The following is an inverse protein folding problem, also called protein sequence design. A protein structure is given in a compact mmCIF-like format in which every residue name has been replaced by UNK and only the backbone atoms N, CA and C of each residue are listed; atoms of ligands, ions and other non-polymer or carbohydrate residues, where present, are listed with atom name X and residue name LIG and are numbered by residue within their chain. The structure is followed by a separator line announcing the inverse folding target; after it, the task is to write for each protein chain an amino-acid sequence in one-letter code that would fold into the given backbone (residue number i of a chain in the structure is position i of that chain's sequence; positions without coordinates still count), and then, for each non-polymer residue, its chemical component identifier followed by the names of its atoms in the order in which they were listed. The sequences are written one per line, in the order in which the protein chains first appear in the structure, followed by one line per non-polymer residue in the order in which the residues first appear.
data_IF_051941943415
#
_entry.id   IF_051941943415
#
_cell.length_a   1.000
_cell.length_b   1.000
_cell.length_c   1.000
_cell.angle_alpha   90.00
_cell.angle_beta   90.00
_cell.angle_gamma   90.00
#
_symmetry.space_group_name_H-M   'P 1'
#
loop_
_entity.id
_entity.type
_entity.pdbx_description
1 polymer ?
#
# COMPACT_ATOMS: atom_id res chain seq x y z
N UNK A 1 45.52 8.19 16.46
CA UNK A 1 44.52 6.94 17.47
C UNK A 1 42.91 7.91 16.25
N UNK A 2 42.65 6.68 15.14
CA UNK A 2 41.93 7.11 14.46
C UNK A 2 40.17 6.96 15.19
N UNK A 3 40.09 7.85 15.09
CA UNK A 3 38.67 8.06 15.78
C UNK A 3 37.32 7.23 14.92
N UNK A 4 36.48 6.67 14.79
CA UNK A 4 36.16 5.90 13.32
C UNK A 4 34.68 6.74 14.04
N UNK A 5 33.89 7.53 13.11
CA UNK A 5 32.97 8.90 13.97
C UNK A 5 31.97 7.24 13.17
N UNK A 6 30.77 6.78 13.79
CA UNK A 6 30.05 6.04 13.46
C UNK A 6 29.04 7.19 12.30
N UNK A 7 28.66 6.30 11.45
CA UNK A 7 27.50 7.15 9.97
C UNK A 7 26.48 7.21 11.08
N UNK A 8 25.54 8.34 10.31
CA UNK A 8 24.28 7.87 11.00
C UNK A 8 23.41 6.78 10.41
N UNK A 9 23.00 6.19 11.54
CA UNK A 9 22.16 4.98 11.43
C UNK A 9 20.91 6.03 10.67
N UNK A 10 20.85 5.27 9.37
CA UNK A 10 19.96 5.82 8.41
C UNK A 10 18.58 5.46 9.11
N UNK A 11 17.67 6.60 9.51
CA UNK A 11 16.22 6.81 10.41
C UNK A 11 15.30 6.17 9.78
N UNK A 12 15.63 5.23 8.49
CA UNK A 12 14.41 4.67 7.57
C UNK A 12 13.80 3.35 7.95
N UNK A 13 12.76 3.10 8.16
CA UNK A 13 12.48 1.74 8.88
C UNK A 13 12.59 0.27 7.60
N UNK A 14 12.51 -0.73 8.19
CA UNK A 14 13.03 -2.09 7.19
C UNK A 14 11.65 -1.48 6.29
N UNK A 15 12.19 -2.39 4.75
CA UNK A 15 10.56 -2.08 3.90
C UNK A 15 9.35 -2.64 3.86
N UNK A 16 9.64 -4.32 5.15
CA UNK A 16 8.66 -5.04 5.19
C UNK A 16 7.87 -4.05 6.46
N UNK A 17 8.50 -3.37 7.54
CA UNK A 17 7.81 -2.49 8.54
C UNK A 17 7.09 -1.64 7.67
N UNK A 18 7.30 -0.46 7.09
CA UNK A 18 7.16 0.47 6.57
C UNK A 18 5.93 0.16 5.54
N UNK A 19 6.20 -0.91 4.63
CA UNK A 19 4.66 -1.64 3.81
C UNK A 19 3.67 -2.38 4.84
N UNK A 20 3.79 -2.75 5.31
CA UNK A 20 3.19 -3.11 6.38
C UNK A 20 2.09 -2.33 7.37
N UNK A 21 2.70 -1.29 7.38
CA UNK A 21 2.63 0.27 8.01
C UNK A 21 1.56 1.61 6.72
N UNK A 22 1.92 1.02 5.54
CA UNK A 22 1.25 1.38 4.74
C UNK A 22 -0.59 0.40 4.49
N UNK A 23 -0.09 -0.68 4.74
CA UNK A 23 -1.86 -1.90 4.83
C UNK A 23 -2.26 -1.11 6.03
N UNK A 24 -1.71 -0.96 6.93
CA UNK A 24 -2.97 -0.55 7.99
C UNK A 24 -3.15 0.78 8.33
N UNK A 25 -2.33 2.10 7.38
CA UNK A 25 -3.43 2.80 6.96
C UNK A 25 -3.96 3.05 5.73
N UNK A 26 -4.17 2.24 5.14
CA UNK A 26 -5.01 2.24 4.20
C UNK A 26 -6.40 1.50 4.52
N UNK A 27 -6.35 0.43 5.37
CA UNK A 27 -7.69 -0.25 6.55
C UNK A 27 -7.85 0.91 7.23
N UNK A 28 -7.74 1.58 7.46
CA UNK A 28 -7.86 3.07 8.43
C UNK A 28 -8.49 4.20 7.42
N UNK A 29 -8.08 4.33 6.33
CA UNK A 29 -8.83 5.44 5.30
C UNK A 29 -10.01 4.51 4.87
N UNK A 30 -10.04 3.26 4.20
CA UNK A 30 -11.31 2.23 4.10
C UNK A 30 -12.48 2.31 5.25
N UNK A 31 -11.87 2.20 6.12
CA UNK A 31 -13.01 1.91 7.54
C UNK A 31 -13.96 3.25 7.56
N UNK A 32 -12.88 4.85 7.63
CA UNK A 32 -13.49 6.09 7.60
C UNK A 32 -14.64 6.00 6.04
N UNK A 33 -14.26 5.42 5.07
CA UNK A 33 -14.37 5.54 3.73
C UNK A 33 -16.00 4.75 4.18
N UNK A 34 -16.27 3.58 4.70
CA UNK A 34 -17.53 2.73 4.88
C UNK A 34 -17.84 3.77 6.03
N UNK A 35 -17.54 4.62 6.60
CA UNK A 35 -18.49 5.24 7.74
C UNK A 35 -19.11 5.80 7.13
N UNK A 36 -18.82 6.92 6.21
CA UNK A 36 -19.14 7.94 5.16
C UNK A 36 -20.30 7.19 4.01
N UNK A 37 -19.76 6.02 4.02
CA UNK A 37 -21.18 5.45 2.90
C UNK A 37 -22.27 5.20 4.09
N UNK A 38 -21.94 4.58 5.30
CA UNK A 38 -23.73 4.47 5.76
C UNK A 38 -24.11 5.33 6.44
N UNK A 39 -23.32 6.77 6.19
CA UNK A 39 -24.09 8.39 7.11
C UNK A 39 -24.68 8.92 5.63
N UNK A 40 -24.26 8.41 4.17
CA UNK A 40 -24.69 9.16 3.29
C UNK A 40 -24.14 10.27 2.70
N UNK A 41 -23.32 10.47 3.93
CA UNK A 41 -22.42 12.00 3.51
C UNK A 41 -21.44 12.24 2.12
N UNK A 42 -21.78 12.28 1.57
CA UNK A 42 -21.52 12.65 -0.38
C UNK A 42 -20.08 13.47 -0.14
N UNK A 43 -19.74 14.59 0.60
CA UNK A 43 -19.18 15.12 0.43
C UNK A 43 -17.50 14.50 1.43
N UNK A 44 -18.06 14.19 2.36
CA UNK A 44 -16.99 12.85 3.15
C UNK A 44 -16.81 11.90 2.42
N UNK A 45 -17.52 11.31 1.60
CA UNK A 45 -17.83 9.82 1.21
C UNK A 45 -16.64 10.70 -0.30
N UNK A 46 -16.61 11.40 -1.03
CA UNK A 46 -15.62 12.02 -2.00
C UNK A 46 -14.50 12.01 -1.35
N UNK A 47 -13.81 13.10 0.13
CA UNK A 47 -13.08 13.19 0.10
C UNK A 47 -12.27 12.11 0.84
N UNK A 48 -12.73 11.22 1.44
CA UNK A 48 -12.14 9.78 1.92
C UNK A 48 -11.74 9.00 1.04
N UNK A 49 -12.60 8.83 -0.22
CA UNK A 49 -12.44 8.42 -1.48
C UNK A 49 -11.27 8.96 -1.97
N UNK A 50 -10.72 10.12 -1.76
CA UNK A 50 -9.87 10.99 -3.04
C UNK A 50 -8.55 10.39 -2.09
N UNK A 51 -8.76 10.63 -0.31
CA UNK A 51 -7.47 9.91 0.36
C UNK A 51 -6.86 8.38 -0.05
N UNK A 52 -8.19 7.77 -0.07
CA UNK A 52 -8.04 6.23 -0.13
C UNK A 52 -7.27 6.22 -1.07
N UNK A 53 -7.78 6.50 -2.24
CA UNK A 53 -7.28 6.28 -3.95
C UNK A 53 -5.81 6.31 -3.94
N UNK A 54 -5.28 7.72 -3.64
CA UNK A 54 -4.27 8.45 -3.60
C UNK A 54 -3.27 7.32 -2.68
N UNK A 55 -3.63 6.96 -1.61
CA UNK A 55 -2.97 5.97 -0.73
C UNK A 55 -3.02 4.65 -0.85
N UNK A 56 -3.35 3.89 -1.82
CA UNK A 56 -3.87 2.80 -2.30
C UNK A 56 -2.76 2.70 -4.00
N UNK A 57 -3.06 3.71 -5.00
CA UNK A 57 -1.98 3.85 -6.06
C UNK A 57 -0.21 3.81 -5.60
N UNK A 58 -0.15 4.56 -4.53
CA UNK A 58 0.77 4.91 -3.83
C UNK A 58 1.88 4.26 -3.17
N UNK A 59 0.95 3.03 -2.43
CA UNK A 59 0.90 2.07 -1.82
C UNK A 59 1.40 0.70 -3.04
N UNK A 60 0.85 0.52 -4.13
CA UNK A 60 1.37 -0.15 -5.19
C UNK A 60 2.09 -0.28 -6.31
N UNK A 61 2.15 1.35 -6.53
CA UNK A 61 3.57 1.59 -7.39
C UNK A 61 4.51 1.69 -6.76
N UNK A 62 4.97 1.39 -5.29
CA UNK A 62 5.84 1.43 -4.25
C UNK A 62 6.55 0.36 -4.32
N UNK A 63 5.76 -0.84 -4.43
CA UNK A 63 5.68 -2.26 -4.11
C UNK A 63 6.78 -2.96 -5.80
N UNK A 64 5.19 -2.59 -6.64
CA UNK A 64 5.96 -2.69 -7.87
C UNK A 64 7.36 -2.08 -7.94
N UNK A 65 7.83 -0.64 -8.03
CA UNK A 65 9.23 -0.68 -8.41
C UNK A 65 10.47 -1.18 -7.31
N UNK A 66 9.90 -1.78 -5.73
CA UNK A 66 10.95 -1.92 -4.95
C UNK A 66 10.92 -3.25 -4.44
N UNK A 67 9.72 -4.08 -4.84
CA UNK A 67 9.79 -5.15 -4.10
C UNK A 67 9.56 -6.40 -5.32
N UNK A 68 8.33 -6.00 -5.66
CA UNK A 68 8.12 -7.06 -6.74
C UNK A 68 8.90 -7.49 -7.83
N UNK A 69 9.81 -6.45 -8.48
CA UNK A 69 10.75 -7.20 -9.46
C UNK A 69 12.16 -7.94 -8.39
N UNK A 70 12.13 -7.79 -7.52
CA UNK A 70 13.45 -8.37 -6.56
C UNK A 70 12.60 -9.85 -6.20
N UNK A 71 11.25 -10.41 -5.62
CA UNK A 71 10.59 -10.90 -5.25
C UNK A 71 10.35 -12.36 -6.75
N UNK A 72 10.10 -11.59 -7.86
CA UNK A 72 9.69 -12.58 -9.06
C UNK A 72 11.69 -12.81 -9.39
N UNK A 73 12.57 -12.49 -9.14
CA UNK A 73 13.61 -13.22 -9.00
C UNK A 73 13.28 -14.56 -8.17
N UNK A 74 12.54 -15.10 -7.51
CA UNK A 74 12.83 -16.03 -6.74
C UNK A 74 11.23 -16.84 -6.65
N UNK A 75 10.20 -16.17 -7.11
CA UNK A 75 8.87 -16.57 -7.41
C UNK A 75 8.19 -15.95 -8.34
N UNK A 76 8.53 -16.54 -9.77
CA UNK A 76 7.60 -15.56 -10.90
C UNK A 76 6.04 -15.62 -10.99
N UNK A 77 5.76 -16.99 -10.54
CA UNK A 77 4.13 -17.10 -10.81
C UNK A 77 3.53 -16.34 -9.76
N UNK A 78 3.91 -16.67 -8.58
CA UNK A 78 3.18 -15.51 -7.22
C UNK A 78 3.63 -13.93 -7.38
N UNK A 79 4.88 -13.12 -8.14
CA UNK A 79 4.62 -12.12 -8.46
C UNK A 79 3.74 -11.55 -9.33
N UNK A 80 3.62 -12.86 -10.57
CA UNK A 80 3.00 -12.73 -11.87
C UNK A 80 0.85 -12.21 -10.94
N UNK A 81 0.73 -13.09 -9.80
CA UNK A 81 -0.63 -13.07 -9.72
C UNK A 81 -1.12 -11.92 -8.49
N UNK A 82 0.37 -11.60 -7.54
CA UNK A 82 0.28 -9.81 -7.64
C UNK A 82 0.37 -8.97 -8.30
N UNK A 83 0.71 -8.46 -9.43
CA UNK A 83 0.44 -8.24 -10.49
C UNK A 83 -0.79 -7.88 -10.97
N UNK A 84 -1.33 -9.16 -11.19
CA UNK A 84 -2.66 -9.07 -11.81
C UNK A 84 -3.96 -8.61 -11.16
N UNK A 85 -3.42 -8.67 -9.73
CA UNK A 85 -4.06 -8.30 -8.48
C UNK A 85 -4.13 -7.28 -8.39
N UNK A 86 -2.92 -6.22 -8.93
CA UNK A 86 -3.09 -4.83 -9.06
C UNK A 86 -3.48 -3.96 -9.83
N UNK A 87 -3.17 -4.32 -11.04
CA UNK A 87 -3.99 -4.31 -12.28
C UNK A 87 -5.61 -4.53 -11.94
N UNK A 88 -5.74 -5.36 -11.68
CA UNK A 88 -7.61 -5.15 -10.67
C UNK A 88 -7.79 -4.69 -9.85
N UNK A 89 -7.18 -3.88 -8.82
CA UNK A 89 -7.23 -2.78 -7.73
C UNK A 89 -7.20 -1.92 -9.03
N UNK A 90 -6.51 -1.38 -9.61
CA UNK A 90 -6.62 -0.10 -10.35
C UNK A 90 -7.24 0.06 -11.31
N UNK A 91 -8.02 -0.72 -12.13
CA UNK A 91 -9.08 -0.70 -12.81
C UNK A 91 -10.38 -0.64 -11.98
N UNK A 92 -10.40 -1.32 -11.02
CA UNK A 92 -11.87 -1.19 -10.13
C UNK A 92 -11.96 -0.10 -9.61
N UNK A 93 -10.58 0.87 -9.06
CA UNK A 93 -10.30 2.16 -8.34
C UNK A 93 -11.00 3.09 -9.73
N UNK A 94 -10.79 2.99 -10.67
CA UNK A 94 -11.08 3.45 -11.56
C UNK A 94 -12.70 3.88 -12.26
N UNK A 95 -13.20 2.29 -12.14
CA UNK A 95 -14.66 2.12 -11.97
C UNK A 95 -15.37 3.01 -10.76
N UNK A 96 -14.96 2.52 -9.64
CA UNK A 96 -15.54 3.22 -8.44
C UNK A 96 -15.49 4.40 -8.36
N UNK A 97 -14.27 5.17 -8.73
CA UNK A 97 -14.13 6.26 -8.66
C UNK A 97 -14.90 7.43 -9.23
N UNK A 98 -15.56 6.93 -10.62
CA UNK A 98 -16.76 7.31 -11.49
C UNK A 98 -18.20 7.07 -10.88
N UNK A 99 -18.46 5.51 -9.99
CA UNK A 99 -19.75 5.82 -8.91
C UNK A 99 -19.69 6.55 -8.39
N UNK A 100 -18.81 7.16 -7.62
CA UNK A 100 -18.36 7.83 -6.30
C UNK A 100 -19.06 9.28 -6.97
N UNK A 101 -18.56 9.48 -7.89
CA UNK A 101 -19.04 11.36 -8.99
C UNK A 101 -20.41 10.92 -8.91
N UNK A 102 -21.01 9.90 -9.68
CA UNK A 102 -22.55 9.58 -10.03
C UNK A 102 -23.27 9.15 -9.02
N UNK A 103 -22.68 9.04 -7.71
CA UNK A 103 -23.44 8.64 -6.75
C UNK A 103 -24.52 7.31 -6.30
N UNK A 104 -23.43 6.48 -7.43
CA UNK A 104 -24.15 5.24 -7.22
C UNK A 104 -23.60 4.18 -6.67
N UNK A 105 -22.33 3.88 -5.85
CA UNK A 105 -21.25 3.17 -5.11
C UNK A 105 -22.79 2.64 -4.14
N UNK A 106 -22.59 1.36 -3.36
CA UNK A 106 -23.31 1.00 -2.90
C UNK A 106 -21.92 0.37 -1.72
N UNK A 107 -23.19 0.33 -0.63
CA UNK A 107 -22.21 -0.12 0.71
C UNK A 107 -21.41 -1.71 0.49
N UNK A 108 -22.47 -2.92 0.17
CA UNK A 108 -22.16 -3.92 -0.45
C UNK A 108 -20.99 -3.46 -1.50
N UNK A 109 -20.60 -2.75 -2.63
CA UNK A 109 -19.57 -2.69 -3.80
C UNK A 109 -18.07 -2.49 -3.04
N UNK A 110 -18.42 -1.49 -1.73
CA UNK A 110 -17.14 -1.46 -1.61
C UNK A 110 -16.86 -2.22 -0.27
N UNK A 111 -17.68 -2.69 0.27
CA UNK A 111 -17.04 -4.24 1.19
C UNK A 111 -16.60 -5.13 0.62
N UNK A 112 -16.79 -5.51 -0.84
CA UNK A 112 -16.31 -6.45 -1.49
C UNK A 112 -14.98 -5.66 -2.23
N UNK A 113 -15.27 -4.97 -2.28
CA UNK A 113 -13.75 -4.59 -2.80
C UNK A 113 -12.92 -4.65 -1.76
N UNK A 114 -13.36 -4.31 -0.59
CA UNK A 114 -12.04 -4.28 0.55
C UNK A 114 -11.85 -5.77 1.04
N UNK A 115 -12.57 -6.60 1.14
CA UNK A 115 -12.62 -7.82 1.45
C UNK A 115 -11.27 -8.87 0.36
N UNK A 116 -11.90 -7.97 -0.86
CA UNK A 116 -10.40 -8.31 -1.80
C UNK A 116 -8.75 -7.75 -1.48
N UNK A 117 -8.88 -6.46 -1.41
CA UNK A 117 -7.63 -5.78 -0.56
C UNK A 117 -7.10 -6.41 0.57
N UNK A 118 -8.07 -6.73 1.84
CA UNK A 118 -7.74 -7.46 2.42
C UNK A 118 -7.01 -8.67 2.44
N UNK A 119 -7.63 -9.53 1.49
CA UNK A 119 -7.04 -11.16 1.38
C UNK A 119 -5.66 -10.80 0.41
N UNK A 120 -5.55 -10.00 -0.53
CA UNK A 120 -4.25 -9.20 -0.94
C UNK A 120 -3.13 -8.97 0.07
N UNK A 121 -3.65 -8.13 0.92
CA UNK A 121 -2.68 -7.89 1.85
C UNK A 121 -2.31 -8.91 2.49
N UNK A 122 -3.10 -9.37 2.95
CA UNK A 122 -2.54 -11.30 3.96
C UNK A 122 -1.52 -11.96 3.14
N UNK A 123 -1.55 -11.94 1.67
CA UNK A 123 -0.78 -12.68 0.56
C UNK A 123 -0.01 -12.17 0.72
N UNK A 124 0.69 -10.92 0.59
CA UNK A 124 1.83 -10.02 0.78
C UNK A 124 2.91 -10.27 1.78
N UNK A 125 2.04 -9.89 2.78
CA UNK A 125 2.14 -10.00 4.13
C UNK A 125 3.01 -11.66 4.34
N UNK A 126 2.55 -12.54 4.07
CA UNK A 126 2.60 -14.22 3.91
C UNK A 126 4.10 -14.62 3.39
N UNK A 127 3.87 -13.87 2.28
CA UNK A 127 4.80 -14.47 1.30
C UNK A 127 5.88 -13.29 1.10
N UNK A 128 5.61 -12.12 -0.23
CA UNK A 128 6.21 -10.89 -0.37
C UNK A 128 7.39 -10.57 0.16
N UNK A 129 6.20 -10.01 1.85
CA UNK A 129 7.33 -9.22 2.73
C UNK A 129 7.96 -10.18 3.63
N UNK A 130 7.76 -11.31 4.15
CA UNK A 130 8.42 -12.12 4.44
C UNK A 130 9.72 -12.59 3.97
N UNK A 131 9.59 -12.66 2.54
CA UNK A 131 11.08 -13.52 1.58
C UNK A 131 11.68 -11.98 1.65
N UNK A 132 11.37 -10.28 1.89
CA UNK A 132 11.98 -9.25 1.71
C UNK A 132 12.59 -8.96 3.25
N UNK A 133 12.12 -9.41 3.86
CA UNK A 133 12.67 -9.77 5.87
C UNK A 133 13.73 -10.67 5.76
N UNK A 134 13.40 -11.79 5.51
CA UNK A 134 14.45 -12.73 5.55
C UNK A 134 15.73 -12.80 4.51
N UNK A 135 15.88 -12.17 3.04
CA UNK A 135 16.79 -12.50 2.14
C UNK A 135 17.05 -10.89 1.40
N UNK A 136 16.75 -9.74 2.21
CA UNK A 136 17.05 -8.83 1.77
C UNK A 136 18.58 -8.79 2.35
N UNK A 137 19.94 -8.80 1.86
CA UNK A 137 20.74 -7.94 2.60
C UNK A 137 21.03 -6.72 3.32
N UNK A 138 21.06 -6.57 4.14
CA UNK A 138 20.95 -4.84 4.84
C UNK A 138 21.56 -3.98 4.36
N UNK A 139 22.33 -3.66 3.34
CA UNK A 139 22.60 -2.87 2.21
C UNK A 139 21.43 -2.44 1.73
N UNK A 140 20.48 -3.33 0.94
CA UNK A 140 19.85 -3.22 -0.03
C UNK A 140 18.39 -3.14 0.71
N UNK A 141 18.67 -3.42 1.77
CA UNK A 141 16.91 -3.52 2.67
C UNK A 141 17.24 -1.99 3.00
N UNK A 142 18.20 -1.36 3.10
CA UNK A 142 18.20 0.22 3.81
C UNK A 142 17.69 1.08 2.86
N UNK A 143 18.66 0.86 1.72
CA UNK A 143 18.05 1.35 0.43
C UNK A 143 16.53 1.77 -0.08
N UNK A 144 16.13 0.53 -0.18
CA UNK A 144 14.80 0.31 -0.41
C UNK A 144 13.97 0.99 0.54
N UNK A 145 14.29 0.98 2.05
CA UNK A 145 13.45 1.82 3.25
C UNK A 145 13.60 3.19 3.08
N UNK A 146 14.76 3.69 2.31
CA UNK A 146 15.35 5.00 2.49
C UNK A 146 13.88 5.45 1.17
N UNK A 147 13.73 4.86 0.24
CA UNK A 147 13.04 5.42 -1.34
C UNK A 147 11.74 4.88 -0.94
N UNK A 148 11.09 3.90 0.18
CA UNK A 148 9.56 3.70 0.39
C UNK A 148 9.35 5.21 1.43
N UNK A 149 10.01 5.48 2.62
CA UNK A 149 10.26 6.28 3.18
C UNK A 149 10.04 7.97 2.12
N UNK A 150 10.78 8.46 1.23
CA UNK A 150 10.86 9.29 0.37
C UNK A 150 9.35 9.16 0.01
N UNK A 151 9.13 8.32 -0.95
CA UNK A 151 7.52 7.89 -1.39
C UNK A 151 6.60 8.48 -0.63
N UNK A 152 6.56 8.01 0.55
CA UNK A 152 4.99 8.28 1.65
C UNK A 152 4.68 9.81 1.15
N UNK A 153 3.79 10.48 0.95
CA UNK A 153 2.94 11.71 1.36
C UNK A 153 2.94 12.08 2.27
N UNK A 154 4.13 13.86 2.56
CA UNK A 154 4.30 14.17 3.76
C UNK A 154 2.86 14.29 4.18
N UNK A 155 2.84 13.60 5.74
CA UNK A 155 1.94 13.67 6.86
C UNK A 155 1.23 14.92 6.73
N UNK A 156 -0.43 15.40 5.83
CA UNK A 156 -0.92 16.52 6.27
C UNK A 156 -1.79 15.91 7.44
N UNK A 157 -1.40 16.50 8.49
CA UNK A 157 -1.68 17.09 9.98
C UNK A 157 -3.08 17.54 9.71
N UNK A 158 -4.23 16.72 9.51
CA UNK A 158 -5.52 17.57 9.58
C UNK A 158 -6.10 17.10 11.63
#
# INVERSE_FOLDING_TARGET
MSSHVPSPRSTSGRPRELLSQDHVRIERLFTELLGAFATGDREAIASEWTRFDEALRAHLDAEEVHILPLFRAVDVDEAARIAEDHAYFRGKLGELAVCVDLHVVSLPMATEFVDRLRAHAAREDALMYRWADTHLEHPASTSIGEKLTSLRPAMSLQ
#
